data_IF_004255278756
#
_entry.id   IF_004255278756
#
_cell.length_a   1.000
_cell.length_b   1.000
_cell.length_c   1.000
_cell.angle_alpha   90.00
_cell.angle_beta   90.00
_cell.angle_gamma   90.00
#
_symmetry.space_group_name_H-M   'P 1'
#
loop_
_entity.id
_entity.type
_entity.pdbx_description
1 polymer ?
#
# COMPACT_ATOMS: atom_id res chain seq x y z
N UNK A 1 -22.37 -7.48 60.94
CA UNK A 1 -21.22 -7.55 60.13
C UNK A 1 -20.62 -8.76 59.49
N UNK A 2 -19.83 -8.78 58.33
CA UNK A 2 -19.39 -9.41 57.97
C UNK A 2 -20.62 -10.42 56.77
N UNK A 3 -20.32 -10.50 55.31
CA UNK A 3 -19.11 -9.96 54.18
C UNK A 3 -20.20 -9.67 53.01
N UNK A 4 -19.85 -8.50 52.91
CA UNK A 4 -19.82 -8.18 51.39
C UNK A 4 -18.43 -8.86 50.61
N UNK A 5 -18.56 -9.02 49.15
CA UNK A 5 -17.71 -9.06 48.24
C UNK A 5 -17.46 -10.25 47.53
N UNK A 6 -17.29 -10.24 46.35
CA UNK A 6 -16.86 -11.45 45.04
C UNK A 6 -17.75 -12.81 44.40
N UNK A 7 -17.95 -12.95 43.43
CA UNK A 7 -16.80 -13.01 42.60
C UNK A 7 -17.19 -11.81 41.09
N UNK A 8 -16.27 -11.28 41.14
CA UNK A 8 -15.63 -10.87 39.50
C UNK A 8 -14.79 -11.83 38.83
N UNK A 9 -15.13 -13.00 38.20
CA UNK A 9 -14.59 -13.73 37.55
C UNK A 9 -14.99 -14.07 36.38
N UNK A 10 -16.01 -13.65 35.67
CA UNK A 10 -16.50 -14.66 34.09
C UNK A 10 -17.38 -14.35 33.28
N UNK A 11 -17.53 -12.70 33.38
CA UNK A 11 -18.25 -12.10 32.59
C UNK A 11 -17.06 -11.13 30.96
N UNK A 12 -15.93 -11.62 31.21
CA UNK A 12 -14.41 -11.42 30.09
C UNK A 12 -14.34 -12.05 29.31
N UNK A 13 -14.21 -13.31 28.92
CA UNK A 13 -14.01 -14.54 27.93
C UNK A 13 -14.63 -13.72 26.49
N UNK A 14 -15.87 -13.54 26.07
CA UNK A 14 -16.02 -13.36 24.66
C UNK A 14 -15.72 -12.32 24.18
N UNK A 15 -15.75 -11.34 25.53
CA UNK A 15 -15.05 -9.82 24.59
C UNK A 15 -13.77 -9.80 24.13
N UNK A 16 -12.45 -10.54 24.91
CA UNK A 16 -11.19 -10.72 24.72
C UNK A 16 -11.01 -11.22 23.16
N UNK A 17 -11.84 -12.47 22.90
CA UNK A 17 -11.73 -13.48 22.09
C UNK A 17 -11.93 -12.64 20.55
N UNK A 18 -13.13 -12.08 21.15
CA UNK A 18 -13.71 -11.02 19.76
C UNK A 18 -13.04 -9.86 19.33
N UNK A 19 -12.06 -9.01 20.37
CA UNK A 19 -11.04 -7.85 19.95
C UNK A 19 -9.40 -8.77 19.94
N UNK A 20 -9.24 -10.11 20.01
CA UNK A 20 -8.09 -10.89 19.37
C UNK A 20 -8.31 -11.00 17.98
N UNK A 21 -9.87 -11.57 17.91
CA UNK A 21 -9.98 -12.01 16.18
C UNK A 21 -10.06 -10.31 15.38
N UNK A 22 -10.75 -9.43 16.29
CA UNK A 22 -10.51 -8.45 15.25
C UNK A 22 -9.31 -7.27 15.29
N UNK A 23 -8.19 -7.53 15.84
CA UNK A 23 -7.21 -7.24 16.11
C UNK A 23 -6.39 -8.29 14.86
N UNK A 24 -6.26 -9.48 14.90
CA UNK A 24 -5.44 -10.93 14.28
C UNK A 24 -6.19 -10.20 12.86
N UNK A 25 -7.37 -10.06 12.41
CA UNK A 25 -8.04 -9.53 11.25
C UNK A 25 -7.49 -8.36 10.42
N UNK A 26 -7.07 -7.23 11.08
CA UNK A 26 -6.30 -6.17 10.63
C UNK A 26 -5.27 -6.49 10.39
N UNK A 27 -4.50 -7.57 11.23
CA UNK A 27 -2.76 -7.45 10.64
C UNK A 27 -2.83 -8.43 9.25
N UNK A 28 -3.73 -9.16 8.99
CA UNK A 28 -3.79 -10.00 7.75
C UNK A 28 -3.96 -8.94 6.73
N UNK A 29 -5.24 -7.84 7.33
CA UNK A 29 -5.42 -7.24 5.76
C UNK A 29 -4.55 -6.29 5.04
N UNK A 30 -2.98 -5.97 5.95
CA UNK A 30 -2.00 -5.41 5.47
C UNK A 30 -2.52 -4.86 4.06
N UNK A 31 -2.51 -3.89 3.81
CA UNK A 31 -2.77 -2.86 2.20
C UNK A 31 -1.51 -3.00 2.09
N UNK A 32 -1.11 -3.49 0.96
CA UNK A 32 0.45 -3.13 0.09
C UNK A 32 0.03 -1.90 -0.52
N UNK A 33 0.47 -0.87 -0.22
CA UNK A 33 0.87 0.39 -0.82
C UNK A 33 1.85 -0.02 -1.38
N UNK A 34 2.22 -0.40 -2.35
CA UNK A 34 2.89 -0.62 -3.72
C UNK A 34 2.81 0.69 -4.16
N UNK A 35 3.79 1.38 -4.74
CA UNK A 35 3.55 2.73 -6.18
C UNK A 35 3.03 1.75 -7.19
N UNK A 36 2.47 2.29 -7.84
CA UNK A 36 1.79 1.95 -8.83
C UNK A 36 2.79 2.29 -10.41
N UNK A 37 2.73 0.98 -11.32
CA UNK A 37 3.35 1.22 -12.14
C UNK A 37 2.71 1.83 -13.52
N UNK A 38 3.32 2.88 -14.07
CA UNK A 38 2.71 3.79 -14.97
C UNK A 38 3.94 3.71 -15.92
N UNK A 39 2.70 3.81 -17.26
CA UNK A 39 3.74 3.86 -18.63
C UNK A 39 2.95 5.86 -18.86
N UNK A 40 3.39 6.52 -19.40
CA UNK A 40 3.28 7.73 -19.91
C UNK A 40 4.05 8.01 -21.56
N UNK A 41 2.72 7.52 -22.21
CA UNK A 41 3.05 8.05 -23.82
C UNK A 41 2.74 9.46 -24.37
N UNK A 42 3.99 10.07 -24.28
CA UNK A 42 3.85 11.89 -25.29
C UNK A 42 4.13 11.52 -26.47
N UNK A 43 3.36 12.19 -27.51
CA UNK A 43 4.28 12.72 -28.82
C UNK A 43 5.41 12.86 -28.60
N UNK A 44 5.96 13.82 -27.76
CA UNK A 44 7.17 14.56 -27.77
C UNK A 44 7.40 14.27 -26.13
N UNK A 45 8.53 13.85 -25.78
CA UNK A 45 8.96 14.02 -24.31
C UNK A 45 10.61 14.78 -24.67
N UNK A 46 10.49 15.55 -23.63
CA UNK A 46 11.63 16.36 -23.02
C UNK A 46 12.00 16.51 -22.14
N UNK A 47 13.03 15.92 -22.04
CA UNK A 47 14.60 15.73 -20.73
C UNK A 47 15.10 16.38 -20.56
N UNK A 48 15.63 16.77 -19.87
CA UNK A 48 16.47 17.67 -19.27
C UNK A 48 17.57 17.52 -19.85
N UNK A 49 18.17 16.32 -20.53
CA UNK A 49 19.58 15.91 -21.04
C UNK A 49 19.13 15.65 -22.50
N UNK A 50 20.12 16.08 -23.73
CA UNK A 50 19.33 15.08 -25.41
C UNK A 50 18.46 15.93 -25.89
N UNK A 51 18.41 15.49 -27.07
CA UNK A 51 17.35 15.84 -27.90
C UNK A 51 15.73 15.46 -26.99
N UNK A 52 15.05 16.12 -27.41
CA UNK A 52 13.57 16.17 -27.43
C UNK A 52 13.01 14.20 -28.25
N UNK A 53 12.44 13.58 -27.73
CA UNK A 53 12.31 12.10 -28.10
C UNK A 53 10.67 12.22 -28.57
N UNK A 54 10.48 12.13 -30.05
CA UNK A 54 9.24 11.80 -31.07
C UNK A 54 8.57 10.55 -30.33
N UNK A 55 7.26 10.45 -29.96
CA UNK A 55 6.52 9.06 -29.39
C UNK A 55 7.28 8.38 -28.32
N UNK A 56 7.59 9.45 -27.63
CA UNK A 56 8.48 8.84 -26.52
C UNK A 56 7.27 8.20 -25.00
N UNK A 57 7.79 7.04 -24.31
CA UNK A 57 7.56 6.53 -23.50
C UNK A 57 8.00 6.74 -22.14
N UNK A 58 7.63 7.06 -21.04
CA UNK A 58 8.38 7.09 -19.70
C UNK A 58 7.63 5.72 -18.90
N UNK A 59 8.72 5.06 -18.53
CA UNK A 59 8.21 4.00 -17.68
C UNK A 59 8.22 4.57 -15.87
N UNK A 60 7.44 4.14 -15.09
CA UNK A 60 7.49 4.51 -13.95
C UNK A 60 7.22 3.04 -13.14
N UNK A 61 8.34 2.83 -12.39
CA UNK A 61 8.24 1.64 -10.90
C UNK A 61 8.47 2.44 -10.08
N UNK A 62 7.42 1.92 -8.94
CA UNK A 62 7.86 2.41 -7.49
C UNK A 62 8.26 3.68 -7.08
N UNK A 63 7.24 4.84 -7.52
CA UNK A 63 7.46 6.37 -7.84
C UNK A 63 8.53 6.82 -8.08
N UNK A 64 10.07 5.55 -9.35
CA UNK A 64 10.60 6.41 -9.85
C UNK A 64 10.62 6.08 -11.12
N UNK A 65 10.91 7.08 -12.09
CA UNK A 65 11.60 6.54 -13.80
C UNK A 65 12.22 5.65 -13.54
N UNK A 66 11.53 4.60 -14.43
CA UNK A 66 12.70 3.39 -14.49
C UNK A 66 13.43 3.49 -15.89
N UNK A 67 12.67 4.05 -17.06
CA UNK A 67 13.46 3.98 -18.53
C UNK A 67 12.60 5.04 -18.60
N UNK A 68 13.36 5.51 -19.99
CA UNK A 68 12.67 6.97 -20.83
C UNK A 68 12.88 6.19 -22.47
N UNK A 69 12.42 6.37 -23.41
CA UNK A 69 12.81 5.38 -24.98
C UNK A 69 11.76 6.28 -25.25
N UNK A 70 11.73 5.26 -26.88
CA UNK A 70 11.19 5.62 -27.92
C UNK A 70 9.92 4.07 -27.72
N UNK A 71 8.91 4.60 -28.03
CA UNK A 71 7.63 3.55 -27.97
C UNK A 71 7.92 2.09 -28.19
N UNK A 72 8.59 1.86 -28.73
CA UNK A 72 9.07 0.81 -29.65
C UNK A 72 10.63 -0.05 -28.89
N UNK A 73 10.87 0.57 -28.15
CA UNK A 73 11.93 0.35 -27.38
C UNK A 73 11.58 0.17 -25.85
N UNK A 74 10.72 0.41 -25.14
CA UNK A 74 10.42 0.89 -23.86
C UNK A 74 9.45 -0.59 -23.35
#
# INVERSE_FOLDING_TARGET
MTNFFLPTANCQLPTVFRVIFLLAFFAVCGVQVSAQDVAVRGETVYTMAGQPIRDGVVLIRGGKIERVGLASEV
#
